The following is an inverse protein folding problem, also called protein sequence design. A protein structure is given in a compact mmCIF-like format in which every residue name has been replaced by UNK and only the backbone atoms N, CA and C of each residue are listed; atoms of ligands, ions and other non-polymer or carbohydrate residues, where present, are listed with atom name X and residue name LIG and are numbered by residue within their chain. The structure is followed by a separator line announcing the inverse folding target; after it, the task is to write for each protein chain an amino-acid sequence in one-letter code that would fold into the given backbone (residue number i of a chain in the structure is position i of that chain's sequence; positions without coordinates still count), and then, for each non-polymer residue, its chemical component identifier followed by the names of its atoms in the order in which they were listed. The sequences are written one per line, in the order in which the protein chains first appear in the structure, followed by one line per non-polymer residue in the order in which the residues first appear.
data_IF_024192099883
#
_entry.id   IF_024192099883
#
_cell.length_a   1.000
_cell.length_b   1.000
_cell.length_c   1.000
_cell.angle_alpha   90.00
_cell.angle_beta   90.00
_cell.angle_gamma   90.00
#
_symmetry.space_group_name_H-M   'P 1'
#
loop_
_entity.id
_entity.type
_entity.pdbx_description
1 polymer ?
#
# COMPACT_ATOMS: atom_id res chain seq x y z
N UNK A 1 4.72 -27.24 20.84
CA UNK A 1 3.33 -26.54 20.35
C UNK A 1 3.32 -25.38 19.30
N UNK A 2 2.18 -25.70 18.09
CA UNK A 2 2.23 -24.78 17.28
C UNK A 2 0.55 -24.13 17.39
N UNK A 3 1.12 -23.06 16.97
CA UNK A 3 -0.37 -21.75 17.17
C UNK A 3 -0.45 -21.10 15.31
N UNK A 4 -1.47 -21.01 15.05
CA UNK A 4 -2.05 -20.25 13.75
C UNK A 4 -2.62 -19.02 13.93
N UNK A 5 -2.38 -18.05 13.77
CA UNK A 5 -3.47 -16.92 14.52
C UNK A 5 -3.43 -16.23 12.51
N UNK A 6 -5.16 -16.16 12.65
CA UNK A 6 -5.64 -15.50 11.31
C UNK A 6 -6.09 -13.97 11.93
N UNK A 7 -5.94 -12.95 11.54
CA UNK A 7 -6.01 -11.47 11.84
C UNK A 7 -7.24 -10.96 10.83
N UNK A 8 -8.10 -10.17 11.49
CA UNK A 8 -9.02 -9.84 10.39
C UNK A 8 -8.43 -8.79 9.39
N UNK A 9 -7.04 -8.32 9.72
CA UNK A 9 -6.69 -7.38 8.27
C UNK A 9 -6.14 -8.46 7.36
N UNK A 10 -5.31 -9.61 7.71
CA UNK A 10 -4.76 -10.39 6.47
C UNK A 10 -5.99 -10.73 5.66
N UNK A 11 -7.46 -10.88 5.99
CA UNK A 11 -8.78 -11.37 5.18
C UNK A 11 -8.66 -10.09 4.24
N UNK A 12 -9.01 -9.02 4.32
CA UNK A 12 -9.11 -7.65 3.71
C UNK A 12 -7.62 -7.13 2.89
N UNK A 13 -6.69 -7.95 3.09
CA UNK A 13 -5.56 -7.99 1.76
C UNK A 13 -6.03 -7.85 0.49
N UNK A 14 -6.83 -8.73 0.12
CA UNK A 14 -7.29 -8.58 -1.45
C UNK A 14 -7.98 -7.26 -1.75
N UNK A 15 -8.87 -7.26 -0.64
CA UNK A 15 -9.74 -5.61 -0.78
C UNK A 15 -8.54 -4.30 -0.85
N UNK A 16 -7.38 -4.39 -0.17
CA UNK A 16 -6.53 -3.57 -0.13
C UNK A 16 -5.93 -2.97 -1.41
N UNK A 17 -5.43 -4.33 -2.22
CA UNK A 17 -4.47 -4.31 -3.07
C UNK A 17 -5.70 -3.92 -4.45
N UNK A 18 -6.96 -4.07 -4.40
CA UNK A 18 -7.77 -3.63 -5.20
C UNK A 18 -8.10 -2.25 -5.02
N UNK A 19 -8.54 -1.82 -3.95
CA UNK A 19 -8.67 -0.35 -3.47
C UNK A 19 -7.26 0.42 -3.44
N UNK A 20 -6.05 0.31 -3.42
CA UNK A 20 -4.84 0.95 -3.44
C UNK A 20 -5.08 0.71 -5.64
N UNK A 21 -5.15 0.01 -6.09
CA UNK A 21 -4.80 -0.09 -7.85
C UNK A 21 -5.90 0.63 -8.13
N UNK A 22 -7.24 1.15 -7.75
CA UNK A 22 -8.40 2.05 -8.35
C UNK A 22 -7.94 2.99 -8.01
N UNK A 23 -7.33 3.36 -6.92
CA UNK A 23 -7.29 4.96 -6.32
C UNK A 23 -6.01 5.28 -7.40
N UNK A 24 -4.90 4.52 -7.64
CA UNK A 24 -3.73 4.64 -8.22
C UNK A 24 -3.89 5.08 -9.91
N UNK A 25 -4.94 4.25 -10.46
CA UNK A 25 -5.25 4.24 -11.75
C UNK A 25 -6.28 5.62 -11.83
N UNK A 26 -6.85 6.21 -10.62
CA UNK A 26 -7.82 7.25 -11.16
C UNK A 26 -6.82 8.54 -10.50
N UNK A 27 -5.87 8.57 -9.87
CA UNK A 27 -5.38 9.66 -9.38
C UNK A 27 -3.64 9.99 -9.65
N UNK A 28 -3.00 8.81 -9.71
CA UNK A 28 -1.40 9.24 -9.82
C UNK A 28 -1.21 8.98 -11.64
N UNK A 29 -0.50 9.90 -11.60
CA UNK A 29 -0.20 10.61 -12.94
C UNK A 29 1.64 9.53 -13.20
N UNK A 30 1.34 8.70 -14.35
CA UNK A 30 2.82 7.89 -14.32
C UNK A 30 4.03 9.03 -14.80
N UNK A 31 4.08 10.35 -15.18
CA UNK A 31 4.82 11.35 -15.40
C UNK A 31 6.06 11.78 -14.38
N UNK A 32 4.94 11.96 -13.12
CA UNK A 32 5.36 12.86 -12.29
C UNK A 32 4.43 12.37 -11.07
N UNK A 33 5.11 11.47 -10.01
CA UNK A 33 4.56 11.36 -8.34
C UNK A 33 4.68 13.03 -8.14
N UNK A 34 3.27 13.08 -7.21
CA UNK A 34 3.56 14.34 -6.42
C UNK A 34 2.54 13.72 -5.22
N UNK A 35 3.25 14.17 -4.07
CA UNK A 35 2.80 14.49 -2.53
C UNK A 35 1.07 14.49 -2.65
N UNK A 36 0.30 15.28 -3.32
CA UNK A 36 -1.11 15.07 -3.37
C UNK A 36 -1.55 14.02 -4.35
N UNK A 37 -0.87 13.33 -4.61
CA UNK A 37 -1.52 12.02 -5.65
C UNK A 37 -0.99 10.70 -4.16
N UNK A 38 -0.48 10.71 -3.29
CA UNK A 38 0.25 9.85 -2.39
C UNK A 38 -0.57 9.76 -1.03
N UNK A 39 -0.62 10.98 -0.90
CA UNK A 39 -1.40 11.23 -0.21
C UNK A 39 -3.15 10.64 -0.27
N UNK A 40 -3.39 10.12 -1.01
CA UNK A 40 -4.73 9.94 -1.74
C UNK A 40 -4.84 8.52 -1.71
N UNK A 41 -3.89 7.94 -2.29
CA UNK A 41 -3.43 6.68 -1.98
C UNK A 41 -3.13 5.96 -0.45
N UNK A 42 -2.47 6.34 0.05
CA UNK A 42 -2.82 6.36 2.09
C UNK A 42 -4.24 6.55 2.39
N UNK A 43 -4.90 7.63 1.84
CA UNK A 43 -6.03 7.85 2.66
C UNK A 43 -6.80 6.85 2.36
N UNK A 44 -6.83 5.78 1.61
CA UNK A 44 -7.83 4.77 1.05
C UNK A 44 -7.26 3.91 1.90
N UNK A 45 -6.00 3.05 2.12
CA UNK A 45 -5.12 2.12 3.08
C UNK A 45 -5.98 2.88 4.72
N UNK A 46 -5.90 4.18 5.20
CA UNK A 46 -6.53 4.32 6.15
C UNK A 46 -7.45 4.49 6.57
N UNK A 47 -8.73 4.56 5.40
CA UNK A 47 -10.19 4.21 5.68
C UNK A 47 -10.40 2.85 5.89
N UNK A 48 -9.33 2.25 5.81
CA UNK A 48 -9.87 0.79 6.22
C UNK A 48 -9.71 0.40 7.61
N UNK A 49 -8.59 0.98 8.13
CA UNK A 49 -8.31 1.11 10.13
C UNK A 49 -7.60 -0.20 9.96
N UNK A 50 -6.43 -0.35 8.80
CA UNK A 50 -5.41 -1.58 8.44
C UNK A 50 -5.01 -1.90 10.02
N UNK A 51 -5.01 -2.83 10.95
CA UNK A 51 -3.94 -3.18 11.85
C UNK A 51 -3.01 -3.70 11.26
N UNK A 52 -1.93 -3.35 10.63
CA UNK A 52 -0.91 -4.19 10.37
C UNK A 52 0.02 -4.57 10.72
N UNK A 53 0.45 -4.23 11.90
CA UNK A 53 1.13 -4.47 13.20
C UNK A 53 0.69 -5.75 13.61
N UNK A 54 -0.65 -5.90 13.58
CA UNK A 54 -1.60 -7.20 14.20
C UNK A 54 -1.45 -8.53 12.83
N UNK A 55 -1.15 -7.89 11.80
CA UNK A 55 -1.32 -8.91 11.12
C UNK A 55 -0.37 -9.46 10.62
N UNK A 56 0.96 -8.63 10.43
CA UNK A 56 2.27 -9.12 9.87
C UNK A 56 2.74 -10.04 11.50
N UNK A 57 2.44 -9.18 12.70
CA UNK A 57 3.47 -9.70 13.99
C UNK A 57 4.59 -8.72 13.52
N UNK A 58 4.28 -7.62 13.10
CA UNK A 58 5.37 -6.75 12.48
C UNK A 58 5.25 -5.47 13.26
N UNK A 59 5.57 -5.34 15.00
CA UNK A 59 5.41 -3.56 15.14
C UNK A 59 6.29 -3.55 14.85
N UNK A 60 6.10 -1.88 14.40
CA UNK A 60 7.31 -0.44 13.94
C UNK A 60 8.00 -0.54 12.64
N UNK A 61 7.55 -2.07 12.23
CA UNK A 61 8.59 -1.72 10.19
C UNK A 61 7.59 -1.99 9.12
N UNK A 62 6.92 -0.20 9.17
CA UNK A 62 5.91 -0.68 7.82
C UNK A 62 6.43 0.80 7.00
N UNK A 63 7.71 0.88 6.66
CA UNK A 63 7.93 2.01 5.49
C UNK A 63 6.79 1.33 4.05
N UNK A 64 6.03 2.76 3.94
CA UNK A 64 5.62 2.57 2.93
C UNK A 64 6.13 2.98 1.10
N UNK A 65 6.65 1.85 0.94
CA UNK A 65 7.11 2.03 -0.20
C UNK A 65 6.48 2.56 -1.29
N UNK A 66 6.89 3.38 -2.24
CA UNK A 66 6.18 3.66 -4.11
C UNK A 66 6.84 3.33 -4.72
N UNK A 67 7.07 2.48 -5.62
CA UNK A 67 7.75 2.83 -7.29
C UNK A 67 6.85 3.03 -7.99
N UNK A 68 7.76 3.74 -9.13
CA UNK A 68 7.10 3.93 -10.55
C UNK A 68 7.73 3.39 -11.25
N UNK A 69 7.18 2.53 -12.06
CA UNK A 69 7.87 1.68 -13.16
C UNK A 69 7.34 1.87 -14.59
N UNK A 70 8.34 1.88 -15.60
CA UNK A 70 7.64 2.23 -16.98
C UNK A 70 7.25 0.86 -17.72
N UNK A 71 7.02 0.78 -18.78
CA UNK A 71 6.64 0.27 -19.96
C UNK A 71 7.36 -0.87 -19.93
N UNK A 72 9.34 -0.55 -19.79
CA UNK A 72 10.22 -0.85 -19.89
C UNK A 72 10.79 -2.14 -18.78
N UNK A 73 9.94 -2.27 -17.71
CA UNK A 73 10.34 -2.59 -16.83
C UNK A 73 11.46 -1.78 -15.44
N UNK A 74 11.80 -0.30 -16.03
CA UNK A 74 12.50 0.24 -15.64
C UNK A 74 12.38 1.83 -14.52
N UNK A 75 12.64 1.53 -13.24
CA UNK A 75 11.90 2.11 -12.51
C UNK A 75 12.30 4.15 -12.95
N UNK A 76 11.59 4.79 -12.61
CA UNK A 76 11.20 5.94 -13.34
C UNK A 76 11.74 6.89 -11.76
N UNK A 77 10.33 6.35 -10.74
CA UNK A 77 10.49 6.95 -9.99
C UNK A 77 10.27 5.89 -8.19
N UNK A 78 10.76 6.55 -7.32
CA UNK A 78 10.83 6.08 -5.99
C UNK A 78 10.42 7.33 -4.06
N UNK A 79 9.49 6.62 -4.01
CA UNK A 79 9.46 7.30 -2.41
C UNK A 79 9.13 6.18 -1.87
N UNK A 80 10.00 6.53 -0.76
CA UNK A 80 9.78 5.30 0.65
C UNK A 80 9.34 6.29 2.14
N UNK A 81 8.81 6.05 2.90
CA UNK A 81 8.59 7.04 3.89
C UNK A 81 8.20 5.86 5.43
#
# INVERSE_FOLDING_TARGET
RWCNMIIATEHNNLAYNKAVTQVAKKYVNSKQLKEGMLNRVEAVIRAFDPCLSCATHAVGQMPLEVQLIDSEGKMVDRVVR
#
